data_IF_142232707207
#
_entry.id   IF_142232707207
#
_cell.length_a   1.000
_cell.length_b   1.000
_cell.length_c   1.000
_cell.angle_alpha   90.00
_cell.angle_beta   90.00
_cell.angle_gamma   90.00
#
_symmetry.space_group_name_H-M   'P 1'
#
loop_
_entity.id
_entity.type
_entity.pdbx_description
1 polymer ?
#
# COMPACT_ATOMS: atom_id res chain seq x y z
N UNK A 1 -8.30 6.78 -26.56
CA UNK A 1 -9.20 6.44 -25.51
C UNK A 1 -8.48 6.52 -24.36
N UNK A 2 -8.94 6.94 -23.70
CA UNK A 2 -7.56 7.28 -22.43
C UNK A 2 -7.93 6.31 -21.40
N UNK A 3 -6.78 4.95 -21.08
CA UNK A 3 -6.92 4.70 -19.87
C UNK A 3 -7.03 5.35 -18.67
N UNK A 4 -8.08 5.35 -17.99
CA UNK A 4 -8.38 5.84 -16.64
C UNK A 4 -7.85 4.83 -15.98
N UNK A 5 -6.35 5.23 -15.45
CA UNK A 5 -5.59 4.47 -14.42
C UNK A 5 -6.15 4.91 -12.99
N UNK A 6 -6.99 3.28 -12.68
CA UNK A 6 -8.06 3.20 -12.16
C UNK A 6 -7.52 3.35 -10.51
N UNK A 7 -8.08 4.26 -9.63
CA UNK A 7 -7.84 4.69 -8.49
C UNK A 7 -7.06 6.11 -8.60
N UNK A 8 -7.00 6.98 -9.53
CA UNK A 8 -6.31 8.15 -10.04
C UNK A 8 -7.35 9.09 -10.27
N UNK A 9 -7.06 10.21 -9.48
CA UNK A 9 -8.21 11.64 -9.96
C UNK A 9 -7.93 12.60 -9.21
N UNK A 10 -8.55 13.78 -9.94
CA UNK A 10 -8.04 15.03 -10.17
C UNK A 10 -8.82 15.75 -8.80
N UNK A 11 -8.12 16.60 -7.85
CA UNK A 11 -8.86 17.62 -6.90
C UNK A 11 -8.67 18.94 -7.60
N UNK A 12 -10.09 19.20 -8.00
CA UNK A 12 -10.69 20.85 -8.74
C UNK A 12 -11.13 21.40 -7.99
N UNK A 13 -11.14 22.83 -7.77
CA UNK A 13 -11.65 23.79 -6.76
C UNK A 13 -12.71 24.41 -7.68
N UNK A 14 -14.44 24.39 -7.08
CA UNK A 14 -15.41 24.97 -7.86
C UNK A 14 -15.13 26.19 -7.85
N UNK A 15 -14.52 27.11 -6.60
CA UNK A 15 -14.33 28.45 -6.78
C UNK A 15 -12.68 28.62 -7.18
N UNK A 16 -12.35 29.83 -7.19
CA UNK A 16 -10.78 30.72 -7.51
C UNK A 16 -10.06 30.10 -6.48
N UNK A 17 -9.00 29.88 -5.83
CA UNK A 17 -8.20 29.90 -5.20
C UNK A 17 -8.25 31.01 -4.41
N UNK A 18 -7.63 32.05 -4.99
CA UNK A 18 -7.36 33.51 -4.21
C UNK A 18 -8.83 34.12 -3.46
N UNK A 19 -9.86 33.52 -4.03
CA UNK A 19 -11.25 33.62 -2.98
C UNK A 19 -11.64 32.92 -2.27
N UNK A 20 -10.98 32.11 -1.83
CA UNK A 20 -10.73 31.00 -1.11
C UNK A 20 -9.98 31.24 0.19
N UNK A 21 -8.49 31.31 0.00
CA UNK A 21 -8.09 31.29 0.70
C UNK A 21 -7.41 33.25 1.59
N UNK A 22 -8.27 34.07 1.28
CA UNK A 22 -8.37 35.63 1.48
C UNK A 22 -9.76 35.49 2.42
N UNK A 23 -10.84 34.33 2.73
CA UNK A 23 -11.11 33.91 3.86
C UNK A 23 -10.93 33.00 5.32
N UNK A 24 -9.89 32.50 5.21
CA UNK A 24 -9.29 31.34 6.27
C UNK A 24 -8.14 31.96 6.65
N UNK A 25 -7.94 33.10 6.40
CA UNK A 25 -6.43 33.88 6.88
C UNK A 25 -6.07 33.95 8.45
N UNK A 26 -6.61 33.71 9.82
CA UNK A 26 -6.00 33.47 11.29
C UNK A 26 -5.76 32.81 11.53
N UNK A 27 -5.70 31.26 10.91
CA UNK A 27 -5.14 29.63 11.04
C UNK A 27 -3.61 29.51 10.81
N UNK A 28 -3.44 30.29 9.45
CA UNK A 28 -2.59 30.17 8.15
C UNK A 28 -1.69 31.34 7.91
N UNK A 29 -1.41 31.98 8.73
CA UNK A 29 -0.53 33.16 8.58
C UNK A 29 0.56 33.34 8.87
N UNK A 30 1.58 31.73 9.52
CA UNK A 30 2.76 31.91 9.40
C UNK A 30 3.22 30.72 8.08
N UNK A 31 2.25 30.46 7.20
CA UNK A 31 2.97 29.23 6.06
C UNK A 31 2.43 29.88 4.89
N UNK A 32 2.61 31.10 4.64
CA UNK A 32 2.64 31.83 3.45
C UNK A 32 3.47 31.59 2.15
N UNK A 33 3.78 30.11 2.24
CA UNK A 33 3.84 29.98 0.74
C UNK A 33 2.56 30.10 0.03
N UNK A 34 2.25 30.90 -0.92
CA UNK A 34 1.42 30.96 -1.45
C UNK A 34 0.28 29.71 -1.58
N UNK A 35 -0.54 28.92 -0.88
CA UNK A 35 -1.49 27.85 -1.20
C UNK A 35 -2.04 27.68 -2.54
N UNK A 36 -2.30 29.04 -3.11
CA UNK A 36 -2.72 29.71 -4.32
C UNK A 36 -1.93 29.18 -5.55
N UNK A 37 -0.80 28.32 -5.29
CA UNK A 37 0.10 28.49 -5.97
C UNK A 37 0.43 26.94 -6.67
N UNK A 38 -0.40 26.00 -5.36
CA UNK A 38 -0.87 24.70 -5.74
C UNK A 38 -1.57 24.10 -6.19
N UNK A 39 -2.39 25.12 -7.22
CA UNK A 39 -3.17 25.11 -8.08
C UNK A 39 -2.72 25.04 -9.14
N UNK A 40 -3.01 24.99 -10.43
CA UNK A 40 -2.63 25.66 -12.26
C UNK A 40 -4.00 26.32 -12.74
N UNK A 41 -4.09 26.99 -13.66
CA UNK A 41 -4.83 27.85 -14.02
C UNK A 41 -6.27 27.38 -13.80
N UNK A 42 -6.69 25.91 -14.25
CA UNK A 42 -7.69 24.90 -14.25
C UNK A 42 -8.11 24.68 -13.13
N UNK A 43 -7.36 25.39 -11.67
CA UNK A 43 -7.79 25.19 -10.82
C UNK A 43 -7.74 23.57 -10.10
N UNK A 44 -6.65 23.01 -10.65
CA UNK A 44 -6.53 21.30 -10.46
C UNK A 44 -5.20 21.64 -9.33
N UNK A 45 -4.98 21.08 -8.33
CA UNK A 45 -4.46 20.81 -7.61
C UNK A 45 -2.98 19.57 -7.88
N UNK A 46 -1.84 20.38 -8.26
CA UNK A 46 -0.66 19.94 -8.38
C UNK A 46 0.14 19.26 -7.77
N UNK A 47 0.26 17.83 -7.93
CA UNK A 47 0.68 16.97 -7.00
C UNK A 47 2.64 17.55 -6.60
N UNK A 48 3.40 18.31 -7.24
CA UNK A 48 4.26 18.40 -7.27
C UNK A 48 4.54 19.65 -6.45
N UNK A 49 3.87 20.43 -5.81
CA UNK A 49 3.62 21.68 -5.22
C UNK A 49 3.45 21.63 -4.05
N UNK A 50 2.47 20.20 -3.44
CA UNK A 50 1.91 19.84 -2.50
C UNK A 50 3.34 18.88 -1.50
N UNK A 51 3.99 18.24 -2.58
CA UNK A 51 5.55 17.68 -2.46
C UNK A 51 6.76 18.03 -1.91
N UNK A 52 7.12 19.19 -2.83
CA UNK A 52 8.33 20.74 -2.95
C UNK A 52 7.53 20.99 -1.24
N UNK A 53 6.30 21.48 -0.76
CA UNK A 53 6.06 22.38 0.28
C UNK A 53 6.28 21.52 1.82
N UNK A 54 5.60 20.62 1.21
CA UNK A 54 6.40 19.38 2.65
C UNK A 54 7.47 19.05 2.64
N UNK A 55 8.66 19.87 2.84
CA UNK A 55 9.97 19.56 2.84
C UNK A 55 10.36 18.83 3.83
N UNK A 56 11.42 17.85 3.44
CA UNK A 56 11.47 17.22 4.34
C UNK A 56 11.87 17.67 5.86
N UNK A 57 11.07 17.35 6.63
CA UNK A 57 11.49 17.82 8.25
C UNK A 57 13.35 17.75 8.51
N UNK A 58 13.47 19.04 9.19
CA UNK A 58 14.57 18.31 9.47
C UNK A 58 14.89 17.81 10.44
N UNK A 59 15.21 16.50 10.89
CA UNK A 59 15.33 16.04 11.77
C UNK A 59 16.53 16.28 13.11
N UNK A 60 16.66 16.80 14.14
CA UNK A 60 17.79 16.39 15.05
C UNK A 60 17.91 14.90 15.05
N UNK A 61 19.28 14.38 14.85
CA UNK A 61 19.94 13.34 14.82
C UNK A 61 20.42 13.19 15.99
N UNK A 62 19.48 12.20 17.12
CA UNK A 62 19.50 11.42 17.70
C UNK A 62 20.67 10.54 18.32
N UNK A 63 21.40 10.67 19.44
CA UNK A 63 22.62 10.15 19.23
C UNK A 63 22.59 8.76 19.23
N UNK A 64 22.07 8.25 19.50
CA UNK A 64 21.82 6.23 19.02
C UNK A 64 21.77 6.26 17.72
N UNK A 65 21.39 7.21 16.55
CA UNK A 65 21.83 7.30 14.62
C UNK A 65 23.13 7.46 14.41
N UNK A 66 23.95 6.48 14.02
CA UNK A 66 25.30 7.05 13.26
C UNK A 66 25.14 8.02 12.29
N UNK A 67 23.95 7.80 11.13
CA UNK A 67 23.79 8.44 9.93
C UNK A 67 22.54 8.01 9.73
N UNK A 68 21.96 9.07 9.07
CA UNK A 68 20.64 9.49 8.15
C UNK A 68 20.81 9.90 7.04
N UNK A 69 20.56 8.89 5.76
CA UNK A 69 20.29 9.27 4.31
C UNK A 69 18.68 9.47 3.70
N UNK A 70 18.68 10.87 3.08
CA UNK A 70 17.58 10.54 3.01
C UNK A 70 17.62 10.41 0.91
N UNK A 71 16.36 9.79 0.41
CA UNK A 71 16.03 9.75 -0.90
C UNK A 71 14.59 9.74 -0.77
N UNK A 72 13.97 10.60 -2.16
CA UNK A 72 12.93 10.38 -2.81
C UNK A 72 12.73 9.22 -3.42
N UNK A 73 11.72 8.30 -2.89
CA UNK A 73 11.27 6.76 -3.61
C UNK A 73 9.75 7.21 -4.00
N UNK A 74 9.62 7.78 -4.78
CA UNK A 74 8.18 7.76 -5.23
C UNK A 74 6.98 8.75 -4.88
N UNK A 75 6.03 8.84 -4.08
CA UNK A 75 5.37 9.60 -3.41
C UNK A 75 5.72 9.71 -1.78
N UNK A 76 7.31 8.78 -1.37
CA UNK A 76 7.69 9.03 -0.39
C UNK A 76 9.06 9.70 -0.28
N UNK A 77 9.38 10.34 0.78
CA UNK A 77 10.62 10.57 1.25
C UNK A 77 11.07 9.81 2.23
N UNK A 78 11.69 8.46 1.63
CA UNK A 78 12.97 7.96 2.62
C UNK A 78 14.02 7.89 3.31
N UNK A 79 13.67 7.98 4.85
CA UNK A 79 14.96 8.06 5.58
C UNK A 79 15.58 6.85 5.74
N UNK A 80 16.54 6.85 5.40
CA UNK A 80 17.82 5.57 5.76
C UNK A 80 18.74 5.67 6.62
N UNK A 81 18.20 4.85 8.22
CA UNK A 81 18.61 5.29 8.93
C UNK A 81 19.85 4.17 9.61
N UNK A 82 20.79 4.72 9.81
CA UNK A 82 22.09 3.22 10.41
C UNK A 82 22.27 4.12 11.55
N UNK A 83 21.61 2.85 12.97
CA UNK A 83 22.29 2.82 14.72
C UNK A 83 23.54 2.65 14.70
N UNK A 84 24.22 3.33 15.89
CA UNK A 84 25.81 3.15 16.28
C UNK A 84 26.24 1.55 16.15
N UNK A 85 24.84 0.99 16.58
CA UNK A 85 25.51 -1.17 16.76
C UNK A 85 25.35 -1.62 15.09
N UNK A 86 25.21 -0.70 14.37
CA UNK A 86 25.01 -1.52 12.98
C UNK A 86 23.82 -1.78 11.88
N UNK A 87 22.52 -2.05 13.08
CA UNK A 87 21.64 -2.00 12.87
C UNK A 87 20.62 -0.51 11.50
N UNK A 88 19.92 -1.22 10.49
CA UNK A 88 19.22 0.10 9.62
C UNK A 88 18.41 -0.65 9.83
N UNK A 89 17.77 0.77 9.71
CA UNK A 89 16.32 1.05 9.66
C UNK A 89 15.60 2.17 8.35
N UNK A 90 14.62 1.70 7.69
CA UNK A 90 13.83 2.39 6.28
C UNK A 90 12.78 2.92 6.92
N UNK A 91 12.82 4.31 6.88
CA UNK A 91 11.29 5.00 7.62
C UNK A 91 10.58 5.80 6.06
N UNK A 92 9.82 5.24 5.86
CA UNK A 92 8.65 6.00 4.63
C UNK A 92 8.34 7.32 4.89
N UNK A 93 7.80 8.39 4.98
CA UNK A 93 7.21 9.89 4.76
C UNK A 93 6.49 10.20 3.42
N UNK A 94 5.11 9.62 3.77
CA UNK A 94 4.18 10.05 2.58
C UNK A 94 3.31 11.04 2.90
N UNK A 95 3.16 12.18 2.26
CA UNK A 95 2.81 13.19 2.16
C UNK A 95 1.32 12.63 2.11
N UNK A 96 0.22 13.16 2.51
CA UNK A 96 -1.16 12.74 2.82
C UNK A 96 -1.91 13.48 2.34
N UNK A 97 -3.07 14.17 1.46
CA UNK A 97 -4.23 14.90 1.98
C UNK A 97 -5.87 14.06 2.46
N UNK A 98 -5.95 14.76 3.43
CA UNK A 98 -7.37 13.68 4.05
C UNK A 98 -8.51 14.91 3.88
N UNK A 99 -9.59 14.34 3.04
CA UNK A 99 -10.45 15.20 2.86
C UNK A 99 -11.55 15.13 4.27
N UNK A 100 -12.93 15.98 4.55
CA UNK A 100 -13.45 15.94 5.55
C UNK A 100 -14.46 14.30 5.29
N UNK A 101 -14.84 13.83 6.70
CA UNK A 101 -15.26 12.74 6.25
C UNK A 101 -16.47 12.47 6.13
N UNK A 102 -17.26 13.58 5.28
CA UNK A 102 -18.39 13.71 4.69
C UNK A 102 -18.33 13.78 3.10
N UNK A 103 -17.35 13.99 2.65
CA UNK A 103 -16.39 13.67 1.01
C UNK A 103 -16.92 12.34 0.73
N UNK A 104 -17.61 12.16 -0.55
CA UNK A 104 -17.97 11.29 -1.57
C UNK A 104 -16.71 10.16 -1.46
N UNK A 105 -16.80 8.99 -1.91
CA UNK A 105 -15.85 8.21 -2.15
C UNK A 105 -16.26 8.17 -3.35
N UNK A 106 -15.42 8.35 -4.55
CA UNK A 106 -15.69 8.30 -5.96
C UNK A 106 -16.24 6.93 -6.19
N UNK A 107 -17.43 6.72 -7.26
CA UNK A 107 -18.03 5.94 -7.43
C UNK A 107 -17.41 4.52 -8.30
N UNK A 108 -16.14 4.92 -8.86
CA UNK A 108 -15.54 3.77 -9.42
C UNK A 108 -14.63 2.91 -8.46
N UNK A 109 -14.58 3.61 -7.19
CA UNK A 109 -14.26 2.23 -5.56
C UNK A 109 -15.47 1.75 -5.52
N UNK A 110 -14.46 0.11 -5.98
CA UNK A 110 -15.17 -1.31 -5.24
C UNK A 110 -15.52 -0.58 -3.48
N UNK A 111 -16.71 -1.21 -3.10
CA UNK A 111 -17.56 -0.82 -1.84
C UNK A 111 -17.65 -2.22 -1.60
N UNK A 112 -17.00 -3.12 -1.06
CA UNK A 112 -17.78 -4.06 -0.66
C UNK A 112 -18.69 -4.21 0.67
N UNK A 113 -19.69 -4.86 1.01
CA UNK A 113 -20.24 -4.95 2.17
C UNK A 113 -19.72 -5.08 3.73
N UNK A 114 -18.39 -5.28 3.88
CA UNK A 114 -17.59 -5.15 4.93
C UNK A 114 -17.34 -3.78 4.66
N UNK A 115 -16.92 -3.27 3.51
CA UNK A 115 -16.40 -1.94 3.72
C UNK A 115 -17.61 -0.73 3.99
N UNK A 116 -18.93 -1.00 3.50
CA UNK A 116 -19.86 0.05 3.27
C UNK A 116 -20.15 -0.31 5.34
N UNK A 117 -19.91 -1.56 5.64
CA UNK A 117 -20.22 -1.47 7.38
C UNK A 117 -19.18 -0.62 8.09
N UNK A 118 -17.85 -0.70 7.39
CA UNK A 118 -16.75 0.05 8.06
C UNK A 118 -17.03 1.31 8.00
N UNK A 119 -17.77 2.10 7.19
CA UNK A 119 -17.90 3.20 6.75
C UNK A 119 -18.96 4.09 8.14
N UNK A 120 -19.70 3.15 8.35
CA UNK A 120 -20.61 3.12 9.42
C UNK A 120 -20.08 3.69 10.40
N UNK A 121 -18.61 3.14 10.85
CA UNK A 121 -18.26 3.19 12.19
C UNK A 121 -17.07 4.17 12.13
N UNK A 122 -16.51 4.20 10.74
CA UNK A 122 -14.75 4.94 10.83
C UNK A 122 -14.97 5.79 9.20
N UNK A 123 -14.89 7.32 10.01
CA UNK A 123 -15.45 8.52 8.61
C UNK A 123 -13.92 8.63 7.74
N UNK A 124 -12.66 8.33 8.42
CA UNK A 124 -11.66 8.96 7.80
C UNK A 124 -11.10 7.32 6.62
N UNK A 125 -11.97 7.35 6.12
CA UNK A 125 -11.23 5.73 5.37
C UNK A 125 -10.72 5.66 3.79
N UNK A 126 -10.20 6.86 3.78
CA UNK A 126 -9.26 7.38 2.44
C UNK A 126 -8.29 8.44 2.47
N UNK A 127 -7.73 8.53 1.60
CA UNK A 127 -6.48 10.09 1.79
C UNK A 127 -6.19 9.74 -0.13
N UNK A 128 -5.54 11.45 -0.51
CA UNK A 128 -4.96 11.04 -1.38
C UNK A 128 -3.55 11.33 -1.72
N UNK A 129 -2.80 10.20 -2.44
CA UNK A 129 -1.19 10.37 -2.07
C UNK A 129 -0.74 10.71 -3.53
N UNK A 130 0.57 11.65 -3.39
CA UNK A 130 0.80 11.92 -4.17
C UNK A 130 1.83 10.94 -5.44
N UNK A 131 1.47 10.07 -5.63
CA UNK A 131 2.09 9.39 -7.03
C UNK A 131 1.25 9.83 -8.43
N UNK A 132 2.95 9.59 -9.39
CA UNK A 132 3.22 9.62 -10.34
C UNK A 132 1.76 8.95 -11.49
N UNK A 133 1.15 9.51 -12.27
CA UNK A 133 0.36 8.50 -13.04
C UNK A 133 1.55 8.15 -14.17
N UNK A 134 1.07 7.15 -14.91
CA UNK A 134 2.39 6.52 -15.86
C UNK A 134 1.92 7.04 -17.35
N UNK A 135 0.57 7.15 -17.67
CA UNK A 135 0.31 7.03 -18.71
C UNK A 135 -0.36 8.62 -19.42
N UNK A 136 -0.09 9.49 -18.97
CA UNK A 136 -0.23 10.69 -19.38
C UNK A 136 0.96 11.63 -20.09
N UNK A 137 0.49 13.09 -20.35
CA UNK A 137 1.29 13.90 -20.38
C UNK A 137 1.72 14.95 -19.59
N UNK A 138 3.05 15.54 -19.19
CA UNK A 138 3.66 16.00 -18.42
C UNK A 138 2.59 16.73 -17.27
N UNK A 139 2.15 17.64 -17.79
CA UNK A 139 1.35 18.24 -17.26
C UNK A 139 0.71 18.18 -16.94
N UNK A 140 -0.13 17.15 -17.73
CA UNK A 140 -1.92 16.55 -17.57
C UNK A 140 -1.39 15.28 -16.07
N UNK A 141 -0.30 15.00 -16.31
CA UNK A 141 0.24 14.08 -14.95
C UNK A 141 0.44 14.61 -13.51
N UNK A 142 0.38 15.82 -13.72
CA UNK A 142 0.81 16.35 -12.10
C UNK A 142 -0.29 16.71 -11.42
N UNK A 143 -1.52 17.21 -11.85
CA UNK A 143 -3.08 16.70 -11.52
C UNK A 143 -3.48 15.54 -10.93
N UNK A 144 -3.16 14.75 -11.26
CA UNK A 144 -3.24 13.32 -10.78
C UNK A 144 -2.97 12.93 -9.18
N UNK A 145 -3.70 12.61 -8.60
CA UNK A 145 -4.05 11.99 -7.19
C UNK A 145 -4.18 10.45 -6.98
N UNK A 146 -3.27 9.80 -6.42
CA UNK A 146 -3.62 8.11 -6.04
C UNK A 146 -4.61 8.38 -5.13
N UNK A 147 -5.99 7.81 -5.06
CA UNK A 147 -6.47 7.42 -3.65
C UNK A 147 -5.95 6.05 -2.65
N UNK A 148 -5.96 6.34 -1.78
CA UNK A 148 -5.15 5.49 -0.76
C UNK A 148 -6.47 5.20 0.34
N UNK A 149 -5.99 3.89 0.57
CA UNK A 149 -7.23 3.58 1.75
C UNK A 149 -6.59 3.15 3.55
N UNK A 150 -5.24 3.31 3.86
CA UNK A 150 -4.50 2.53 4.91
C UNK A 150 -5.53 2.47 6.01
N UNK A 151 -6.26 3.52 6.17
CA UNK A 151 -7.12 3.58 7.85
C UNK A 151 -8.24 2.23 7.46
N UNK A 152 -8.48 2.21 6.23
CA UNK A 152 -9.96 0.93 5.96
C UNK A 152 -9.42 -0.05 5.59
N UNK A 153 -8.27 -0.46 5.22
CA UNK A 153 -7.49 -1.98 4.96
C UNK A 153 -6.89 -2.50 6.14
N UNK A 154 -6.87 -1.55 7.34
CA UNK A 154 -5.94 -1.87 8.27
C UNK A 154 -7.23 -2.46 9.47
N UNK A 155 -7.97 -1.88 9.28
CA UNK A 155 -9.78 -2.21 9.87
C UNK A 155 -10.79 -3.40 9.37
N UNK A 156 -10.58 -3.32 8.21
CA UNK A 156 -11.30 -4.68 7.16
C UNK A 156 -10.75 -6.02 7.74
N UNK A 157 -9.30 -5.73 8.35
CA UNK A 157 -8.88 -7.06 8.36
C UNK A 157 -9.05 -7.52 10.20
N UNK A 158 -9.49 -8.41 10.51
CA UNK A 158 -10.15 -8.89 11.69
C UNK A 158 -9.35 -8.83 12.81
N UNK A 159 -9.13 -8.25 13.98
CA UNK A 159 -8.68 -7.43 15.21
C UNK A 159 -7.99 -9.33 15.74
N UNK A 160 -8.98 -10.28 15.78
CA UNK A 160 -8.81 -10.99 16.31
C UNK A 160 -8.45 -12.18 15.43
N UNK A 161 -7.79 -13.67 16.09
CA UNK A 161 -7.63 -14.72 14.91
C UNK A 161 -6.34 -14.80 14.35
N UNK A 162 -6.37 -15.24 13.74
CA UNK A 162 -4.57 -15.52 13.02
C UNK A 162 -4.52 -14.70 11.82
N UNK A 163 -5.48 -14.33 11.21
CA UNK A 163 -5.15 -13.12 10.41
C UNK A 163 -3.82 -12.55 9.57
N UNK A 164 -3.62 -11.44 10.94
CA UNK A 164 -2.90 -10.64 10.97
C UNK A 164 -1.55 -11.36 10.83
N UNK A 165 -1.46 -12.45 11.61
CA UNK A 165 -0.62 -13.66 11.94
C UNK A 165 -0.16 -13.88 10.64
N UNK A 166 -1.10 -14.29 10.10
CA UNK A 166 -0.62 -15.17 8.52
C UNK A 166 -0.32 -13.94 7.57
N UNK A 167 -0.88 -13.26 7.53
CA UNK A 167 0.04 -12.03 6.60
C UNK A 167 1.13 -11.77 6.75
N UNK A 168 1.86 -11.77 7.92
CA UNK A 168 3.40 -11.43 8.78
C UNK A 168 4.09 -12.69 8.13
N UNK A 169 3.67 -14.08 8.45
CA UNK A 169 3.89 -15.09 7.91
C UNK A 169 4.12 -15.37 6.38
N UNK A 170 3.09 -15.10 5.52
CA UNK A 170 3.73 -14.97 3.76
C UNK A 170 4.50 -14.01 3.72
N UNK A 171 4.21 -12.50 4.46
CA UNK A 171 5.67 -11.68 3.97
C UNK A 171 7.30 -11.93 4.60
N UNK A 172 7.29 -12.68 5.43
CA UNK A 172 8.36 -13.32 5.78
C UNK A 172 8.66 -14.76 4.76
N UNK A 173 7.86 -15.57 4.64
CA UNK A 173 7.81 -16.28 3.64
C UNK A 173 8.27 -15.66 2.26
N UNK A 174 7.59 -14.62 1.91
CA UNK A 174 8.11 -13.79 0.73
C UNK A 174 9.59 -13.65 0.79
N UNK A 175 9.57 -13.03 1.70
CA UNK A 175 11.20 -12.70 2.02
C UNK A 175 12.25 -13.65 1.63
N UNK A 176 12.27 -14.56 2.48
CA UNK A 176 13.09 -15.97 2.99
C UNK A 176 12.80 -16.86 1.05
N UNK A 177 12.17 -16.84 0.72
CA UNK A 177 11.79 -17.24 -1.01
C UNK A 177 12.49 -16.27 -1.93
N UNK A 178 13.15 -15.27 -1.53
CA UNK A 178 13.67 -14.17 -2.61
C UNK A 178 12.62 -13.62 -3.51
N UNK A 179 11.20 -13.90 -3.00
CA UNK A 179 10.35 -13.30 -4.13
C UNK A 179 10.30 -11.68 -3.59
N UNK A 180 11.13 -10.55 -4.30
CA UNK A 180 11.00 -9.55 -4.50
C UNK A 180 10.14 -8.60 -5.54
N UNK A 181 9.69 -9.26 -6.53
CA UNK A 181 8.58 -9.20 -7.15
C UNK A 181 7.43 -9.00 -6.91
N UNK A 182 7.11 -9.34 -5.60
CA UNK A 182 5.80 -9.68 -5.41
C UNK A 182 5.57 -8.61 -3.71
N UNK A 183 5.00 -7.15 -4.46
CA UNK A 183 5.06 -6.32 -2.96
C UNK A 183 3.89 -6.53 -1.63
N UNK A 184 4.43 -6.25 -0.52
CA UNK A 184 3.42 -6.90 0.79
C UNK A 184 2.20 -6.41 0.44
N UNK A 185 1.74 -5.49 -0.58
CA UNK A 185 0.42 -5.39 -0.94
C UNK A 185 -0.52 -6.43 -1.05
N UNK A 186 0.35 -6.94 -2.13
CA UNK A 186 0.05 -8.30 -2.88
C UNK A 186 -1.02 -9.00 -2.34
N UNK A 187 0.13 -9.48 -1.15
CA UNK A 187 -0.55 -10.23 0.10
C UNK A 187 -1.46 -10.07 0.84
N UNK A 188 -1.34 -9.03 1.09
CA UNK A 188 -2.49 -7.95 1.59
C UNK A 188 -3.91 -7.92 0.79
N UNK A 189 -3.76 -7.49 -0.56
CA UNK A 189 -4.87 -7.69 -1.00
C UNK A 189 -5.42 -9.13 -1.19
N UNK A 190 -5.00 -10.31 -1.47
CA UNK A 190 -5.27 -11.32 -1.70
C UNK A 190 -5.84 -11.77 -0.22
N UNK A 191 -5.52 -11.50 1.19
CA UNK A 191 -6.17 -12.00 1.80
C UNK A 191 -7.89 -10.91 2.35
N UNK A 192 -7.52 -9.74 2.12
CA UNK A 192 -8.56 -8.80 2.18
C UNK A 192 -9.91 -9.55 1.31
N UNK A 193 -9.55 -9.67 -0.22
CA UNK A 193 -10.60 -10.63 -1.31
C UNK A 193 -11.25 -11.89 -0.51
N UNK A 194 -9.77 -12.52 -0.15
CA UNK A 194 -10.78 -13.98 0.43
C UNK A 194 -11.71 -13.92 1.64
N UNK A 195 -11.15 -12.47 2.29
CA UNK A 195 -12.04 -12.32 3.65
C UNK A 195 -13.58 -12.05 3.20
N UNK A 196 -13.50 -11.19 1.77
CA UNK A 196 -14.77 -10.58 1.43
C UNK A 196 -16.00 -11.97 0.73
N UNK A 197 -15.30 -13.40 0.63
CA UNK A 197 -16.05 -14.27 -0.41
C UNK A 197 -16.13 -14.75 1.23
N UNK A 198 -15.45 -15.19 2.32
CA UNK A 198 -15.64 -16.05 3.37
C UNK A 198 -16.98 -16.11 4.13
N UNK A 199 -17.66 -16.49 4.30
CA UNK A 199 -19.32 -16.63 5.18
C UNK A 199 -18.83 -16.30 6.86
N UNK A 200 -17.31 -16.98 7.21
CA UNK A 200 -16.58 -16.68 8.46
C UNK A 200 -15.60 -16.31 7.92
N UNK A 201 -15.22 -14.88 8.70
CA UNK A 201 -13.86 -14.17 9.07
C UNK A 201 -13.10 -14.23 10.47
N UNK A 202 -13.47 -15.54 11.39
CA UNK A 202 -12.82 -15.53 12.65
C UNK A 202 -12.15 -16.41 12.23
N UNK A 203 -10.95 -16.56 12.06
CA UNK A 203 -9.93 -17.89 11.82
C UNK A 203 -9.14 -17.49 12.73
N UNK A 204 -9.42 -18.74 13.69
CA UNK A 204 -8.66 -19.18 14.79
C UNK A 204 -7.76 -19.52 14.76
N UNK A 205 -6.79 -19.14 15.99
CA UNK A 205 -5.17 -19.35 15.75
C UNK A 205 -4.80 -20.65 15.78
N UNK A 206 -5.51 -21.81 16.38
CA UNK A 206 -5.44 -23.08 16.52
C UNK A 206 -5.31 -23.62 15.09
N UNK A 207 -6.39 -22.69 13.98
CA UNK A 207 -5.93 -23.76 12.63
C UNK A 207 -5.23 -22.96 11.91
N UNK A 208 -4.28 -21.68 12.22
CA UNK A 208 -3.49 -21.25 11.38
C UNK A 208 -2.88 -21.58 10.06
N UNK A 209 -2.26 -23.20 10.41
CA UNK A 209 -1.23 -24.30 9.36
C UNK A 209 -2.21 -24.39 8.40
N UNK A 210 -3.87 -24.88 8.66
CA UNK A 210 -4.74 -24.68 7.85
C UNK A 210 -5.46 -23.56 6.77
N UNK A 211 -5.55 -22.63 7.50
CA UNK A 211 -5.55 -21.30 6.86
C UNK A 211 -4.30 -21.03 5.97
N UNK A 212 -3.18 -21.48 6.58
CA UNK A 212 -1.54 -20.70 5.63
C UNK A 212 -1.67 -21.35 4.79
N UNK A 213 -1.79 -23.18 4.58
CA UNK A 213 -1.95 -24.07 3.38
C UNK A 213 -3.03 -23.84 2.20
N UNK A 214 -4.42 -23.00 2.64
CA UNK A 214 -5.43 -22.38 2.28
C UNK A 214 -4.96 -21.28 1.63
N UNK A 215 -4.56 -20.26 1.87
CA UNK A 215 -3.74 -19.46 1.56
C UNK A 215 -2.49 -19.10 0.21
N UNK A 216 -2.24 -20.21 0.91
CA UNK A 216 -0.65 -20.22 0.26
C UNK A 216 -1.66 -21.07 -1.57
N UNK A 217 -2.42 -22.10 -1.50
CA UNK A 217 -3.15 -22.47 -2.66
C UNK A 217 -4.08 -21.38 -3.31
N UNK A 218 -4.57 -20.24 -2.90
CA UNK A 218 -4.96 -18.86 -3.34
C UNK A 218 -3.88 -18.10 -4.08
N UNK A 219 -2.74 -17.96 -3.52
CA UNK A 219 -1.41 -16.96 -4.19
C UNK A 219 -1.58 -17.88 -5.02
N UNK A 220 -1.06 -19.26 -5.18
CA UNK A 220 -0.90 -20.34 -6.21
C UNK A 220 -1.55 -19.85 -7.45
N UNK A 221 -2.97 -20.13 -7.02
CA UNK A 221 -3.85 -19.66 -8.18
C UNK A 221 -3.85 -18.49 -8.57
N UNK A 222 -3.53 -17.17 -8.25
CA UNK A 222 -3.31 -15.99 -8.35
C UNK A 222 -2.05 -15.84 -9.14
N UNK A 223 -1.48 -16.40 -9.21
CA UNK A 223 -0.45 -16.25 -9.80
C UNK A 223 -0.14 -17.55 -11.77
N UNK A 224 -0.76 -18.51 -11.42
CA UNK A 224 -0.85 -19.40 -12.27
C UNK A 224 -2.05 -18.32 -12.99
N UNK A 225 -3.35 -18.04 -13.05
CA UNK A 225 -3.93 -17.42 -13.74
C UNK A 225 -3.34 -16.25 -14.16
N UNK A 226 -2.47 -15.62 -13.35
CA UNK A 226 -1.99 -14.01 -13.39
C UNK A 226 -2.89 -13.16 -13.45
N UNK A 227 -3.75 -13.30 -12.30
CA UNK A 227 -5.27 -12.47 -12.02
C UNK A 227 -5.41 -12.48 -10.30
N UNK A 228 -4.86 -10.80 -9.93
CA UNK A 228 -4.88 -10.47 -8.53
C UNK A 228 -5.77 -9.40 -8.58
N UNK A 229 -7.01 -8.94 -8.74
CA UNK A 229 -7.51 -7.37 -8.43
C UNK A 229 -7.34 -7.25 -7.32
N UNK A 230 -6.46 -5.85 -7.25
CA UNK A 230 -6.91 -4.58 -6.63
C UNK A 230 -8.06 -4.72 -5.85
N UNK A 231 -8.08 -4.60 -4.34
CA UNK A 231 -9.23 -4.62 -3.07
C UNK A 231 -10.33 -3.58 -3.85
N UNK A 232 -9.81 -2.22 -3.39
CA UNK A 232 -10.73 -1.15 -3.85
C UNK A 232 -10.77 -0.86 -5.41
N UNK A 233 -10.08 -1.37 -6.32
CA UNK A 233 -10.28 -1.34 -7.55
C UNK A 233 -10.25 -1.93 -8.29
N UNK A 234 -11.24 -3.17 -8.40
CA UNK A 234 -11.55 -4.68 -8.82
C UNK A 234 -11.03 -4.23 -10.82
N UNK A 235 -11.17 -3.19 -11.30
CA UNK A 235 -10.60 -2.85 -12.68
C UNK A 235 -9.18 -3.27 -12.98
N UNK A 236 -8.17 -3.27 -11.70
CA UNK A 236 -7.06 -3.03 -11.50
C UNK A 236 -6.13 -4.66 -11.27
N UNK A 237 -5.79 -4.93 -12.12
CA UNK A 237 -4.74 -6.32 -12.22
C UNK A 237 -3.52 -6.25 -11.18
N UNK A 238 -3.83 -6.61 -10.33
CA UNK A 238 -1.90 -6.11 -10.02
C UNK A 238 -1.03 -7.01 -10.55
N UNK A 239 -0.82 -8.11 -11.23
CA UNK A 239 -0.22 -8.53 -11.42
C UNK A 239 0.39 -8.02 -13.35
N UNK A 240 -0.41 -7.42 -13.96
CA UNK A 240 -0.34 -7.04 -15.21
C UNK A 240 1.01 -7.19 -15.64
N UNK A 241 2.03 -6.30 -14.78
CA UNK A 241 3.24 -5.70 -15.02
C UNK A 241 3.89 -6.57 -14.43
N UNK A 242 4.19 -7.95 -13.99
CA UNK A 242 5.16 -8.90 -13.68
C UNK A 242 5.18 -9.85 -14.71
N UNK A 243 6.66 -10.09 -15.18
CA UNK A 243 6.48 -11.50 -15.91
C UNK A 243 6.10 -12.66 -16.31
N UNK A 244 5.47 -13.10 -17.09
CA UNK A 244 4.86 -14.31 -16.93
C UNK A 244 6.02 -15.65 -16.38
N UNK A 245 7.45 -15.48 -16.51
CA UNK A 245 8.03 -16.48 -15.95
C UNK A 245 8.74 -16.04 -15.08
N UNK A 246 8.47 -14.91 -14.13
CA UNK A 246 8.41 -14.85 -12.28
C UNK A 246 7.42 -15.21 -12.20
N UNK A 247 5.86 -15.03 -12.32
CA UNK A 247 4.34 -15.50 -12.38
C UNK A 247 4.55 -17.40 -12.18
N UNK A 248 4.90 -17.61 -13.28
CA UNK A 248 4.99 -18.81 -13.29
C UNK A 248 5.83 -19.80 -12.66
N UNK A 249 7.10 -19.38 -12.23
CA UNK A 249 8.26 -19.82 -11.19
C UNK A 249 7.88 -19.68 -10.23
N UNK A 250 7.35 -18.70 -9.31
CA UNK A 250 6.50 -18.50 -7.78
C UNK A 250 5.35 -19.75 -7.79
N UNK A 251 4.85 -19.54 -8.62
CA UNK A 251 3.41 -20.57 -8.68
C UNK A 251 3.82 -22.16 -8.04
N UNK A 252 4.76 -22.40 -9.63
CA UNK A 252 5.48 -23.92 -9.51
C UNK A 252 6.29 -24.12 -8.09
N UNK A 253 6.93 -23.04 -7.32
CA UNK A 253 7.46 -22.65 -6.05
C UNK A 253 6.43 -23.07 -4.84
N UNK A 254 5.78 -22.44 -4.99
CA UNK A 254 4.69 -22.58 -3.76
C UNK A 254 3.83 -23.96 -4.05
N UNK A 255 3.53 -24.52 -5.22
CA UNK A 255 3.35 -25.94 -5.82
C UNK A 255 4.08 -26.96 -5.01
N UNK A 256 5.16 -26.94 -5.29
CA UNK A 256 6.52 -27.61 -4.30
C UNK A 256 6.48 -27.74 -3.11
N UNK A 257 6.67 -26.67 -2.60
CA UNK A 257 6.15 -26.63 -0.86
C UNK A 257 5.11 -26.88 -0.39
N UNK A 258 3.83 -26.83 -0.75
CA UNK A 258 2.23 -27.38 -0.91
C UNK A 258 2.92 -29.08 -0.64
N UNK A 259 3.55 -29.26 -2.05
CA UNK A 259 3.60 -31.10 -1.69
C UNK A 259 4.53 -31.39 -0.44
N UNK A 260 5.86 -30.87 -0.36
CA UNK A 260 6.53 -31.52 0.56
C UNK A 260 5.82 -31.28 2.19
N UNK A 261 5.78 -29.88 2.30
CA UNK A 261 4.76 -29.80 3.55
C UNK A 261 3.63 -30.84 4.20
N UNK A 262 2.69 -31.13 2.81
CA UNK A 262 1.39 -32.30 2.98
C UNK A 262 2.31 -33.76 2.68
N UNK A 263 3.40 -33.74 2.43
CA UNK A 263 3.66 -35.05 2.78
C UNK A 263 4.73 -35.37 3.74
N UNK A 264 5.47 -34.05 3.93
CA UNK A 264 6.03 -34.34 5.26
C UNK A 264 5.99 -33.12 6.40
N UNK A 265 5.14 -33.28 7.64
CA UNK A 265 4.44 -31.73 7.84
C UNK A 265 5.11 -31.73 9.66
N UNK A 266 6.70 -31.85 9.24
CA UNK A 266 7.76 -31.80 10.67
C UNK A 266 7.79 -30.14 10.11
N UNK A 267 8.39 -30.23 11.85
CA UNK A 267 8.67 -28.50 12.31
C UNK A 267 9.53 -28.05 11.40
N UNK A 268 11.32 -29.13 11.13
CA UNK A 268 11.86 -28.37 11.16
C UNK A 268 11.92 -28.14 9.49
N UNK A 269 11.23 -29.19 8.94
CA UNK A 269 10.97 -28.85 7.01
C UNK A 269 10.21 -27.47 6.96
N UNK A 270 9.00 -27.49 7.65
CA UNK A 270 8.22 -26.00 7.93
C UNK A 270 9.06 -25.01 7.87
N UNK A 271 10.05 -24.64 8.87
CA UNK A 271 10.54 -23.57 9.48
C UNK A 271 11.90 -23.36 8.17
N UNK A 272 12.33 -24.47 8.12
CA UNK A 272 13.25 -23.87 6.61
C UNK A 272 12.97 -23.10 5.64
N UNK A 273 11.72 -22.73 4.75
CA UNK A 273 10.98 -21.90 4.22
C UNK A 273 11.19 -20.94 4.75
N UNK A 274 11.24 -20.35 6.15
CA UNK A 274 10.51 -19.12 7.09
C UNK A 274 12.35 -18.09 7.06
N UNK A 275 13.46 -19.56 6.85
CA UNK A 275 14.97 -19.03 7.50
C UNK A 275 14.86 -17.59 6.24
N UNK A 276 15.51 -16.70 6.54
CA UNK A 276 16.74 -15.58 5.97
C UNK A 276 17.83 -15.99 6.19
N UNK A 277 18.60 -16.70 4.98
CA UNK A 277 20.20 -16.61 4.89
C UNK A 277 20.68 -15.37 5.05
N UNK A 278 21.82 -14.83 5.84
CA UNK A 278 22.05 -13.50 5.47
C UNK A 278 22.98 -13.27 3.96
N UNK A 279 22.33 -12.26 3.34
CA UNK A 279 23.13 -12.01 2.47
C UNK A 279 24.47 -11.68 2.77
N UNK A 280 25.55 -12.70 1.87
CA UNK A 280 26.99 -12.24 2.28
C UNK A 280 27.26 -11.41 1.64
N UNK A 281 27.73 -9.85 2.08
CA UNK A 281 28.24 -8.89 1.14
C UNK A 281 29.06 -9.61 0.44
N UNK A 282 29.04 -9.77 -0.97
CA UNK A 282 30.32 -9.46 -1.72
C UNK A 282 31.06 -8.30 -2.06
#
# INVERSE_FOLDING_TARGET
>A
MLRKAPGFFRYHLERDPTRILSRNNELWYNCHENVVDFFNDERNLLRSKVQSWIQPLDFKKPETVKNIERRQNGPAFTYYITLNNGSEIDVDLVPVIRLPPNYAIPDEIFKSDRFKELRGTHKHVWVMVPKKHSTTSANVKDTFWRLSFPEAEKNLLPKDGCVKTLIKLFKLFRDAQEWEKLPSYYIKTLFLLELDTCANTDWPQEQMGKYFMKMMNKLKIALETKELYSYFNRSANLLTGLDPSITEKYAKNIQDIIKEISANPKYDIITSYFTITPKTKG
#
